data_IF_279855118364
#
_entry.id   IF_279855118364
#
_cell.length_a   1.000
_cell.length_b   1.000
_cell.length_c   1.000
_cell.angle_alpha   90.00
_cell.angle_beta   90.00
_cell.angle_gamma   90.00
#
_symmetry.space_group_name_H-M   'P 1'
#
loop_
_entity.id
_entity.type
_entity.pdbx_description
1 polymer ?
#
# COMPACT_ATOMS: atom_id res chain seq x y z
N UNK A 1 -1.38 -2.09 -5.27
CA UNK A 1 -0.81 -3.41 -5.88
C UNK A 1 -0.13 -2.88 -6.61
N UNK A 2 0.86 -3.69 -6.65
CA UNK A 2 2.00 -3.55 -8.54
C UNK A 2 1.56 -4.25 -9.25
N UNK A 3 0.53 -5.26 -9.09
CA UNK A 3 -0.68 -5.61 -10.17
C UNK A 3 -1.43 -4.97 -10.81
N UNK A 4 -2.09 -4.14 -9.88
CA UNK A 4 -3.01 -3.31 -10.14
C UNK A 4 -1.98 -2.19 -11.27
N UNK A 5 -1.33 -1.77 -10.95
CA UNK A 5 -0.27 -0.78 -11.24
C UNK A 5 0.34 -0.98 -12.87
N UNK A 6 0.69 -2.18 -13.13
CA UNK A 6 0.83 -3.15 -14.23
C UNK A 6 -0.13 -3.01 -14.96
N UNK A 7 -1.31 -3.39 -14.74
CA UNK A 7 -2.42 -3.84 -14.82
C UNK A 7 -3.37 -2.10 -15.88
N UNK A 8 -3.32 -1.33 -14.85
CA UNK A 8 -3.74 0.01 -15.73
C UNK A 8 -2.69 0.69 -16.44
N UNK A 9 -1.36 0.13 -16.49
CA UNK A 9 -0.55 1.08 -17.92
C UNK A 9 -0.87 0.29 -19.05
N UNK A 10 -1.65 -1.07 -19.37
CA UNK A 10 -1.15 -1.93 -20.61
C UNK A 10 -2.85 -1.35 -21.71
N UNK A 11 -3.45 -0.18 -22.18
CA UNK A 11 -3.97 0.19 -22.79
C UNK A 11 -5.15 -1.14 -23.66
N UNK A 12 -4.47 -2.32 -24.02
CA UNK A 12 -5.00 -3.45 -24.22
C UNK A 12 -5.03 -4.53 -23.42
N UNK A 13 -5.77 -5.30 -22.72
CA UNK A 13 -6.04 -6.32 -21.85
C UNK A 13 -5.46 -7.69 -22.26
N UNK A 14 -5.22 -7.80 -23.59
CA UNK A 14 -4.87 -8.97 -24.63
C UNK A 14 -3.75 -9.71 -24.54
N UNK A 15 -2.72 -8.77 -23.46
CA UNK A 15 -1.45 -9.26 -23.07
C UNK A 15 -1.39 -9.19 -21.68
N UNK A 16 -1.88 -9.12 -21.30
CA UNK A 16 -1.54 -9.38 -19.38
C UNK A 16 -2.32 -10.92 -18.92
N UNK A 17 -1.20 -11.48 -18.40
CA UNK A 17 -1.59 -13.07 -17.35
C UNK A 17 -2.17 -12.66 -16.77
N UNK A 18 -3.66 -13.46 -16.39
CA UNK A 18 -4.37 -13.02 -14.93
C UNK A 18 -3.62 -12.75 -13.44
N UNK A 19 -3.91 -12.74 -12.52
CA UNK A 19 -3.15 -12.79 -11.35
C UNK A 19 -2.69 -14.29 -10.93
N UNK A 20 -3.56 -15.60 -10.89
CA UNK A 20 -2.91 -16.40 -10.70
C UNK A 20 -2.27 -17.13 -11.43
N UNK A 21 -1.64 -17.06 -12.75
CA UNK A 21 -1.26 -17.31 -13.79
C UNK A 21 0.11 -16.61 -13.52
N UNK A 22 0.62 -15.49 -12.60
CA UNK A 22 1.54 -15.12 -12.34
C UNK A 22 1.68 -15.03 -10.92
N UNK A 23 1.45 -15.25 -10.00
CA UNK A 23 1.25 -15.39 -9.02
C UNK A 23 1.78 -17.05 -8.17
N UNK A 24 1.44 -18.26 -8.79
CA UNK A 24 2.00 -18.93 -8.71
C UNK A 24 3.00 -20.17 -9.66
N UNK A 25 3.87 -20.87 -9.37
CA UNK A 25 4.52 -21.71 -10.05
C UNK A 25 3.82 -22.60 -11.02
N UNK A 26 4.02 -22.80 -12.31
CA UNK A 26 3.37 -23.52 -13.67
C UNK A 26 3.45 -24.62 -12.89
N UNK A 27 2.75 -25.61 -13.05
CA UNK A 27 2.35 -27.02 -12.91
C UNK A 27 1.77 -27.44 -11.47
N UNK A 28 2.05 -26.58 -11.03
CA UNK A 28 1.46 -26.79 -9.28
C UNK A 28 -0.14 -26.71 -8.87
N UNK A 29 -1.20 -26.72 -10.07
CA UNK A 29 -2.43 -26.38 -10.09
C UNK A 29 -2.64 -25.30 -8.73
N UNK A 30 -2.12 -24.35 -9.04
CA UNK A 30 -2.29 -23.08 -8.04
C UNK A 30 -2.21 -23.03 -6.74
N UNK A 31 -1.02 -23.96 -6.01
CA UNK A 31 -0.50 -24.71 -4.57
C UNK A 31 0.34 -24.17 -3.86
N UNK A 32 1.28 -23.57 -5.08
CA UNK A 32 2.61 -22.94 -4.82
C UNK A 32 2.93 -21.66 -4.95
N UNK A 33 2.80 -20.82 -3.98
CA UNK A 33 2.91 -19.08 -4.46
C UNK A 33 4.53 -18.94 -5.00
N UNK A 34 4.50 -18.28 -6.41
CA UNK A 34 6.02 -18.33 -6.81
C UNK A 34 6.50 -16.50 -6.28
N UNK A 35 7.31 -16.58 -5.00
CA UNK A 35 8.16 -15.50 -4.48
C UNK A 35 9.01 -15.29 -5.37
N UNK A 36 9.06 -15.47 -6.58
CA UNK A 36 10.27 -14.82 -7.97
C UNK A 36 9.37 -14.08 -8.41
N UNK A 37 8.17 -13.80 -8.69
CA UNK A 37 7.49 -12.87 -9.30
C UNK A 37 7.68 -11.54 -8.67
N UNK A 38 7.94 -10.17 -9.13
CA UNK A 38 7.98 -8.79 -8.18
C UNK A 38 7.16 -8.52 -7.46
N UNK A 39 5.86 -8.72 -7.90
CA UNK A 39 4.82 -7.92 -6.68
C UNK A 39 4.61 -9.03 -5.86
N UNK A 40 4.59 -10.84 -5.83
CA UNK A 40 4.64 -11.31 -4.35
C UNK A 40 6.46 -11.18 -4.28
N UNK A 41 7.00 -11.21 -4.32
CA UNK A 41 8.41 -11.14 -4.22
C UNK A 41 8.71 -9.89 -3.28
N UNK A 42 8.04 -8.81 -2.98
CA UNK A 42 8.09 -7.44 -2.50
C UNK A 42 7.07 -7.51 -0.98
N UNK A 43 5.85 -8.51 -1.06
CA UNK A 43 5.46 -8.66 -0.17
C UNK A 43 5.99 -9.78 1.06
N UNK A 44 6.88 -10.11 0.39
CA UNK A 44 7.56 -11.39 1.43
C UNK A 44 8.52 -10.30 2.60
N UNK A 45 7.80 -9.67 3.31
CA UNK A 45 8.47 -8.51 4.06
C UNK A 45 9.32 -9.42 4.87
N UNK A 46 9.21 -10.24 5.34
CA UNK A 46 10.05 -10.45 6.59
C UNK A 46 11.64 -11.28 5.84
N UNK A 47 11.69 -11.45 4.75
CA UNK A 47 12.77 -11.66 3.81
C UNK A 47 13.77 -10.44 3.69
N UNK A 48 13.09 -9.61 3.89
CA UNK A 48 13.73 -8.18 3.55
C UNK A 48 14.31 -7.46 4.82
N UNK A 49 13.01 -7.29 5.97
CA UNK A 49 13.94 -7.33 6.98
C UNK A 49 14.97 -7.67 7.58
N UNK A 50 15.46 -9.00 7.43
CA UNK A 50 16.74 -9.53 7.69
C UNK A 50 17.80 -9.31 7.10
N UNK A 51 18.07 -8.48 5.98
CA UNK A 51 18.95 -7.79 5.33
C UNK A 51 18.87 -6.68 6.31
N UNK A 52 17.50 -5.81 6.71
CA UNK A 52 18.39 -4.40 7.21
C UNK A 52 18.45 -4.46 8.96
N UNK A 53 17.98 -5.52 9.61
CA UNK A 53 18.55 -5.83 10.94
C UNK A 53 19.79 -6.29 11.05
N UNK A 54 20.74 -6.60 9.96
CA UNK A 54 21.71 -6.40 10.18
C UNK A 54 22.76 -5.07 10.03
N UNK A 55 22.33 -4.54 9.50
CA UNK A 55 22.95 -3.12 9.89
C UNK A 55 21.88 -2.15 10.62
N UNK A 56 20.76 -2.17 11.62
CA UNK A 56 19.96 -1.28 11.63
C UNK A 56 19.10 -1.93 12.97
N UNK A 57 19.48 -1.49 14.08
CA UNK A 57 18.61 -2.38 15.39
C UNK A 57 16.91 -2.26 15.22
N UNK A 58 16.13 -2.95 15.33
CA UNK A 58 14.47 -2.83 15.39
C UNK A 58 14.36 -1.62 15.66
N UNK A 59 14.66 -1.00 16.94
CA UNK A 59 14.21 0.41 17.37
C UNK A 59 14.09 1.16 16.73
N UNK A 60 14.97 1.09 15.96
CA UNK A 60 15.44 2.15 15.08
C UNK A 60 14.75 2.41 13.48
N UNK A 61 13.23 1.15 13.19
CA UNK A 61 12.42 1.06 12.56
C UNK A 61 11.33 1.12 13.20
N UNK A 62 10.14 1.92 12.35
CA UNK A 62 8.95 1.92 12.59
C UNK A 62 8.28 1.54 11.42
N UNK A 63 7.01 0.42 11.77
CA UNK A 63 6.41 -0.37 10.97
C UNK A 63 4.68 0.81 10.80
N UNK A 64 4.81 1.43 9.69
CA UNK A 64 3.58 1.97 9.85
C UNK A 64 2.80 1.17 8.96
N UNK A 65 1.14 0.95 9.52
CA UNK A 65 0.08 0.57 9.08
C UNK A 65 -0.65 0.73 7.68
N UNK A 66 0.05 0.88 6.12
CA UNK A 66 -1.12 1.33 5.19
C UNK A 66 -2.68 1.30 5.45
N UNK A 67 -2.97 0.30 6.10
CA UNK A 67 -4.58 -0.01 6.32
C UNK A 67 -5.08 0.98 7.63
N UNK A 68 -4.48 0.97 8.35
CA UNK A 68 -4.55 2.50 9.52
C UNK A 68 -4.56 3.83 8.89
N UNK A 69 -3.51 4.60 8.12
CA UNK A 69 -3.56 5.35 7.25
C UNK A 69 -4.23 6.10 6.21
N UNK A 70 -4.75 5.05 6.13
CA UNK A 70 -6.41 4.93 5.39
C UNK A 70 -7.67 5.40 6.11
N UNK A 71 -7.74 4.77 6.96
CA UNK A 71 -9.07 4.50 7.82
C UNK A 71 -8.72 5.48 9.30
N UNK A 72 -7.71 6.01 9.78
CA UNK A 72 -7.26 6.98 10.46
C UNK A 72 -5.78 7.79 10.48
N UNK A 73 -5.96 8.35 9.66
CA UNK A 73 -4.12 8.80 8.84
C UNK A 73 -3.72 10.05 10.66
N UNK A 74 -4.53 10.34 10.95
CA UNK A 74 -4.21 11.19 12.30
C UNK A 74 -3.40 10.28 13.30
N UNK A 75 -4.28 9.12 14.04
CA UNK A 75 -3.85 8.45 14.73
C UNK A 75 -2.42 7.41 14.44
N UNK A 76 -2.10 7.24 12.80
CA UNK A 76 -1.06 7.11 12.45
C UNK A 76 0.13 7.42 12.09
N UNK A 77 -0.17 8.97 11.91
CA UNK A 77 1.12 9.92 12.17
C UNK A 77 1.35 10.37 13.64
N UNK A 78 0.38 10.51 14.57
CA UNK A 78 0.65 10.62 15.90
C UNK A 78 2.19 9.19 16.21
N UNK A 79 1.97 8.00 15.57
CA UNK A 79 2.89 7.17 15.97
C UNK A 79 4.48 7.79 15.13
N UNK A 80 4.32 7.80 14.12
CA UNK A 80 5.22 7.94 13.00
C UNK A 80 5.85 9.88 14.32
N UNK A 81 5.09 10.75 14.51
CA UNK A 81 5.72 12.20 15.26
C UNK A 81 6.47 11.63 16.24
N UNK A 82 5.97 10.57 17.02
CA UNK A 82 6.24 10.28 18.04
C UNK A 82 7.46 9.18 18.53
N UNK A 83 7.72 8.40 17.16
CA UNK A 83 9.19 7.70 16.60
C UNK A 83 10.00 8.41 16.46
N UNK A 84 9.96 9.56 15.74
CA UNK A 84 10.87 10.99 15.29
C UNK A 84 10.90 11.54 16.92
N UNK A 85 10.71 11.78 17.20
CA UNK A 85 10.89 12.82 18.39
C UNK A 85 10.25 13.53 18.68
N UNK A 86 8.98 13.93 17.69
CA UNK A 86 8.58 15.03 17.15
C UNK A 86 7.74 15.79 17.82
N UNK A 87 6.90 16.85 18.33
CA UNK A 87 5.96 17.47 18.78
C UNK A 87 4.54 17.02 18.15
N UNK A 88 3.81 16.88 18.83
CA UNK A 88 2.69 16.36 17.97
C UNK A 88 2.06 17.09 17.40
N UNK A 89 2.17 17.84 16.47
CA UNK A 89 1.34 19.06 15.39
C UNK A 89 0.55 18.15 14.40
N UNK A 90 0.27 17.21 14.02
CA UNK A 90 -0.71 16.36 12.71
C UNK A 90 -1.53 16.02 13.45
N UNK A 91 -2.48 16.67 13.88
CA UNK A 91 -4.05 16.19 14.16
C UNK A 91 -5.21 15.84 13.20
N UNK A 92 -6.31 15.23 13.75
CA UNK A 92 -7.13 15.14 12.63
C UNK A 92 -7.40 16.26 11.90
N UNK A 93 -7.51 17.77 12.13
CA UNK A 93 -7.88 18.55 11.14
C UNK A 93 -7.08 18.93 9.95
N UNK A 94 -5.91 18.36 10.17
CA UNK A 94 -5.00 18.06 8.80
C UNK A 94 -5.60 17.26 7.84
N UNK A 95 -6.40 16.80 7.91
CA UNK A 95 -6.77 15.47 7.24
C UNK A 95 -8.42 15.95 6.34
N UNK A 96 -9.34 15.61 5.30
CA UNK A 96 -10.09 15.39 5.19
C UNK A 96 -10.56 13.97 3.87
N UNK A 97 -11.96 13.66 4.56
CA UNK A 97 -11.99 12.34 4.06
C UNK A 97 -12.97 12.60 2.54
N UNK A 98 -11.96 12.49 1.14
CA UNK A 98 -13.13 12.61 0.19
C UNK A 98 -13.95 11.15 -0.09
N UNK A 99 -14.96 11.11 0.08
CA UNK A 99 -16.05 10.37 -0.33
C UNK A 99 -15.95 9.61 -1.78
N UNK A 100 -15.90 10.53 -2.43
CA UNK A 100 -15.84 10.07 -3.98
C UNK A 100 -14.85 9.64 -4.22
N UNK A 101 -13.55 9.66 -3.62
CA UNK A 101 -12.10 9.47 -4.16
C UNK A 101 -12.10 8.24 -3.22
N UNK A 102 -12.64 7.88 -1.42
CA UNK A 102 -12.53 6.69 -1.07
C UNK A 102 -11.59 6.68 -0.04
N UNK A 103 -10.51 7.73 0.07
CA UNK A 103 -9.41 8.13 0.55
C UNK A 103 -9.17 9.38 1.09
N UNK A 104 -8.66 9.66 2.53
CA UNK A 104 -8.02 11.18 2.51
C UNK A 104 -7.04 11.42 2.18
N UNK A 105 -7.72 13.17 2.15
CA UNK A 105 -6.62 14.23 1.48
C UNK A 105 -6.03 15.04 2.47
N UNK A 106 -5.44 16.01 2.41
CA UNK A 106 -4.78 16.80 3.35
C UNK A 106 -5.53 18.22 3.23
N UNK A 107 -5.57 18.84 4.52
CA UNK A 107 -5.66 20.16 4.35
C UNK A 107 -4.34 20.72 4.85
N UNK A 108 -4.02 22.09 3.92
CA UNK A 108 -3.09 22.76 3.76
C UNK A 108 -2.59 23.59 4.78
N UNK A 109 -3.83 24.84 5.71
CA UNK A 109 -3.84 25.31 6.99
C UNK A 109 -5.37 25.77 7.17
N UNK A 110 -5.98 25.75 8.09
CA UNK A 110 -6.92 26.41 8.07
C UNK A 110 -7.55 28.15 7.35
N UNK A 111 -6.46 28.49 6.79
CA UNK A 111 -6.59 29.55 5.84
C UNK A 111 -6.38 29.30 4.32
N UNK A 112 -6.08 27.67 3.83
CA UNK A 112 -6.04 27.83 2.65
C UNK A 112 -7.23 26.90 2.32
N UNK A 113 -8.43 27.00 2.04
CA UNK A 113 -9.71 26.50 1.54
C UNK A 113 -9.70 25.00 1.11
N UNK A 114 -8.47 24.85 -0.20
CA UNK A 114 -8.59 23.86 -0.70
C UNK A 114 -7.62 22.13 -0.27
N UNK A 115 -8.54 21.61 -0.36
CA UNK A 115 -8.09 20.11 -0.18
C UNK A 115 -7.22 19.78 -1.34
N UNK A 116 -5.88 18.77 -0.57
CA UNK A 116 -5.04 18.57 -1.36
C UNK A 116 -4.72 17.08 -1.68
N UNK A 117 -5.28 16.46 -2.43
CA UNK A 117 -5.55 15.02 -2.54
C UNK A 117 -4.69 14.49 -3.29
N UNK A 118 -4.39 12.91 -3.08
CA UNK A 118 -3.17 12.72 -3.70
C UNK A 118 -3.81 12.52 -5.19
N UNK A 119 -2.80 11.99 -6.55
CA UNK A 119 -3.45 12.00 -7.59
C UNK A 119 -3.42 11.17 -8.11
N UNK A 120 -4.18 10.89 -9.80
CA UNK A 120 -4.90 9.60 -10.32
C UNK A 120 -3.80 8.74 -10.51
N UNK A 121 -2.60 8.75 -10.20
CA UNK A 121 -1.65 7.54 -9.83
C UNK A 121 -1.72 6.61 -8.19
N UNK A 122 -2.68 6.85 -7.53
CA UNK A 122 -2.82 6.51 -6.07
C UNK A 122 -4.51 6.51 -5.76
N UNK A 123 -4.86 5.03 -5.16
CA UNK A 123 -5.66 4.83 -5.78
C UNK A 123 -6.50 4.67 -6.63
N UNK A 124 -6.08 3.70 -7.00
CA UNK A 124 -6.26 2.88 -7.91
C UNK A 124 -7.13 1.58 -8.24
N UNK A 125 -8.47 1.32 -9.16
CA UNK A 125 -9.25 0.56 -8.86
C UNK A 125 -8.81 -1.27 -9.24
N UNK A 126 -8.84 -1.80 -8.53
CA UNK A 126 -7.91 -3.11 -8.45
C UNK A 126 -9.10 -4.01 -9.65
N UNK A 127 -8.21 -4.80 -10.61
CA UNK A 127 -8.66 -5.99 -11.51
C UNK A 127 -9.22 -7.08 -10.46
N UNK A 128 -10.40 -7.50 -10.78
CA UNK A 128 -11.36 -8.97 -10.52
C UNK A 128 -9.92 -9.79 -9.81
N UNK A 129 -10.17 -10.80 -9.25
CA UNK A 129 -9.79 -11.70 -9.14
C UNK A 129 -10.08 -12.67 -8.24
N UNK A 130 -10.56 -13.85 -8.87
CA UNK A 130 -11.42 -14.80 -8.35
C UNK A 130 -11.14 -14.73 -6.51
N UNK A 131 -12.03 -14.85 -5.63
CA UNK A 131 -12.02 -14.88 -4.02
C UNK A 131 -11.51 -16.26 -3.66
N UNK A 132 -11.30 -17.48 -4.80
CA UNK A 132 -10.69 -18.81 -4.28
C UNK A 132 -9.49 -18.29 -4.39
N UNK A 133 -8.75 -17.96 -5.32
CA UNK A 133 -7.43 -17.49 -5.72
C UNK A 133 -6.83 -16.59 -4.38
N UNK A 134 -7.46 -15.97 -3.86
CA UNK A 134 -6.73 -14.84 -2.85
C UNK A 134 -6.99 -15.77 -1.03
N UNK A 135 -7.81 -16.37 -1.17
CA UNK A 135 -7.96 -17.15 0.07
C UNK A 135 -7.30 -18.47 -0.15
N UNK A 136 -6.46 -19.35 -0.79
CA UNK A 136 -5.64 -20.03 -1.19
C UNK A 136 -4.33 -19.89 -0.64
#
# INVERSE_FOLDING_TARGET
SDYTQAASKKKNRNGMKSFECLAFVKDTGYSVVDTTWGPVRIGVYARHLTKWLKHFPLTHMLFVSGERLIADPALEMARVQDFLGLKRVITEKHFYFNATKGFPCLMKSEGRSTPHCLGKTKGRNHPYIDAQIVKR
#
